data_IF_629694879208
#
_entry.id   IF_629694879208
#
_cell.length_a   1.000
_cell.length_b   1.000
_cell.length_c   1.000
_cell.angle_alpha   90.00
_cell.angle_beta   90.00
_cell.angle_gamma   90.00
#
_symmetry.space_group_name_H-M   'P 1'
#
loop_
_entity.id
_entity.type
_entity.pdbx_description
1 polymer ?
#
# COMPACT_ATOMS: atom_id res chain seq x y z
N UNK A 1 -2.57 11.00 6.25
CA UNK A 1 -3.80 11.98 5.50
C UNK A 1 -4.78 10.82 4.35
N UNK A 2 -5.70 11.02 5.41
CA UNK A 2 -6.76 9.88 4.74
C UNK A 2 -7.26 10.65 3.43
N UNK A 3 -7.01 10.14 2.31
CA UNK A 3 -7.76 10.48 1.06
C UNK A 3 -8.80 9.66 0.78
N UNK A 4 -10.12 10.63 0.33
CA UNK A 4 -11.46 9.68 0.76
C UNK A 4 -11.34 9.61 -1.22
N UNK A 5 -11.76 9.10 -2.21
CA UNK A 5 -12.29 9.66 -3.37
C UNK A 5 -13.79 8.81 -3.67
N UNK A 6 -14.87 9.22 -3.54
CA UNK A 6 -16.10 8.63 -4.11
C UNK A 6 -16.39 9.50 -5.84
N UNK A 7 -16.87 8.26 -6.48
CA UNK A 7 -16.89 8.48 -7.89
C UNK A 7 -18.51 7.95 -7.96
N UNK A 8 -19.70 9.25 -8.45
CA UNK A 8 -20.42 8.97 -9.13
C UNK A 8 -21.58 9.29 -10.75
N UNK A 9 -22.43 8.57 -11.01
CA UNK A 9 -23.17 9.45 -11.99
C UNK A 9 -24.45 9.30 -11.75
N UNK A 10 -25.08 10.55 -11.95
CA UNK A 10 -26.25 10.88 -11.90
C UNK A 10 -27.18 9.96 -10.80
N UNK A 11 -26.27 10.63 -9.49
CA UNK A 11 -26.33 10.50 -8.22
C UNK A 11 -26.62 9.06 -7.47
N UNK A 12 -25.80 8.22 -8.38
CA UNK A 12 -25.70 6.76 -8.12
C UNK A 12 -23.81 6.34 -8.25
N UNK A 13 -23.82 6.01 -6.40
CA UNK A 13 -21.90 6.07 -6.23
C UNK A 13 -21.94 4.55 -6.95
N UNK A 14 -20.60 4.94 -8.07
CA UNK A 14 -20.02 4.09 -8.52
C UNK A 14 -19.00 3.00 -8.04
N UNK A 15 -17.89 3.97 -7.11
CA UNK A 15 -16.98 3.44 -6.39
C UNK A 15 -16.54 4.50 -5.56
N UNK A 16 -15.99 3.80 -4.46
CA UNK A 16 -15.42 4.47 -3.55
C UNK A 16 -14.04 3.72 -2.66
N UNK A 17 -13.03 4.92 -2.25
CA UNK A 17 -12.24 3.97 -1.66
C UNK A 17 -11.45 5.02 -0.63
N UNK A 18 -11.61 4.29 0.63
CA UNK A 18 -11.24 5.29 1.99
C UNK A 18 -9.78 4.87 2.18
N UNK A 19 -8.72 5.96 2.25
CA UNK A 19 -7.68 5.59 2.80
C UNK A 19 -7.33 5.14 3.92
N UNK A 20 -7.90 5.62 5.05
CA UNK A 20 -7.99 5.22 6.66
C UNK A 20 -8.29 3.69 6.91
N UNK A 21 -9.14 2.91 6.17
CA UNK A 21 -9.50 1.27 5.88
C UNK A 21 -8.07 0.84 5.63
N UNK A 22 -7.31 1.45 4.90
CA UNK A 22 -5.96 0.45 4.79
C UNK A 22 -5.12 0.73 6.55
N UNK A 23 -4.80 0.06 6.94
CA UNK A 23 -4.11 0.05 8.29
C UNK A 23 -2.63 0.18 7.99
N UNK A 24 -2.32 0.13 6.75
CA UNK A 24 -0.51 0.17 7.04
C UNK A 24 -0.66 1.86 5.03
N UNK A 25 -2.13 1.84 5.24
CA UNK A 25 -1.89 2.60 3.55
C UNK A 25 -1.30 2.40 2.43
N UNK A 26 -2.58 2.02 1.72
CA UNK A 26 -2.04 1.20 0.38
C UNK A 26 -1.51 1.47 -0.48
N UNK A 27 -1.29 2.86 -0.57
CA UNK A 27 0.21 3.58 -1.10
C UNK A 27 1.31 3.29 -0.78
N UNK A 28 1.47 3.59 1.08
CA UNK A 28 3.00 3.56 1.66
C UNK A 28 3.19 1.55 1.08
N UNK A 29 2.38 1.31 1.31
CA UNK A 29 2.69 -0.29 0.78
C UNK A 29 3.02 -0.73 -0.44
N UNK A 30 2.04 -0.23 -1.36
CA UNK A 30 2.67 -0.51 -2.60
C UNK A 30 4.21 -0.16 -3.02
N UNK A 31 4.50 1.24 -2.44
CA UNK A 31 5.78 2.14 -2.89
C UNK A 31 6.96 1.46 -2.29
N UNK A 32 6.52 0.89 -0.88
CA UNK A 32 7.66 -0.52 -0.29
C UNK A 32 7.86 -1.42 -0.72
N UNK A 33 6.70 -2.03 -1.16
CA UNK A 33 7.39 -3.45 -2.19
C UNK A 33 7.62 -3.01 -3.35
N UNK A 34 7.25 -2.03 -4.15
CA UNK A 34 7.09 -1.95 -5.78
C UNK A 34 8.06 -1.31 -6.46
N UNK A 35 7.69 0.27 -5.37
CA UNK A 35 8.10 1.48 -5.66
C UNK A 35 9.76 1.74 -6.24
N UNK A 36 10.93 0.40 -6.32
CA UNK A 36 12.02 0.55 -6.60
C UNK A 36 11.95 0.20 -8.06
N UNK A 37 10.66 -0.46 -8.34
CA UNK A 37 10.54 -0.86 -9.84
C UNK A 37 9.76 -0.17 -10.67
N UNK A 38 9.35 1.05 -10.49
CA UNK A 38 8.20 2.11 -10.62
C UNK A 38 9.01 3.38 -10.92
N UNK A 39 10.11 3.50 -10.32
CA UNK A 39 10.50 5.14 -9.70
C UNK A 39 11.32 5.35 -10.27
N UNK A 40 11.82 5.00 -12.06
CA UNK A 40 12.51 5.82 -12.87
C UNK A 40 11.87 6.85 -13.35
N UNK A 41 10.72 7.16 -13.05
CA UNK A 41 10.08 8.35 -13.97
C UNK A 41 9.83 9.85 -12.70
N UNK A 42 10.24 9.63 -11.58
CA UNK A 42 10.61 10.70 -10.36
C UNK A 42 9.35 11.01 -10.13
N UNK A 43 8.14 10.30 -9.78
CA UNK A 43 6.64 10.70 -9.49
C UNK A 43 6.06 9.44 -9.38
N UNK A 44 6.17 9.62 -8.23
CA UNK A 44 5.45 8.41 -6.75
C UNK A 44 3.49 8.19 -7.30
N UNK A 45 3.61 6.97 -6.28
CA UNK A 45 2.22 6.87 -6.07
C UNK A 45 1.73 8.10 -5.15
N UNK A 46 2.23 8.36 -4.11
CA UNK A 46 1.90 9.21 -3.30
C UNK A 46 1.60 10.37 -3.68
N UNK A 47 2.80 10.72 -4.68
CA UNK A 47 2.46 12.05 -5.28
C UNK A 47 1.05 11.95 -6.05
N UNK A 48 0.96 11.13 -7.28
CA UNK A 48 -0.36 11.21 -8.15
C UNK A 48 -1.60 10.99 -7.10
N UNK A 49 -1.48 10.12 -5.76
CA UNK A 49 -2.57 10.48 -5.02
C UNK A 49 -3.02 11.46 -4.76
N UNK A 50 -2.09 12.19 -3.56
CA UNK A 50 -1.95 13.41 -3.17
C UNK A 50 -2.28 14.41 -4.07
N UNK A 51 -2.30 14.42 -5.04
CA UNK A 51 -2.57 16.15 -6.04
C UNK A 51 -4.19 15.54 -6.03
N UNK A 52 -5.42 14.63 -5.86
CA UNK A 52 -6.05 14.42 -5.34
C UNK A 52 -7.25 15.01 -4.40
N UNK A 53 -6.07 15.18 -3.57
CA UNK A 53 -6.82 16.10 -2.46
C UNK A 53 -7.20 17.50 -2.45
N UNK A 54 -8.79 17.84 -1.87
CA UNK A 54 -9.00 18.99 -1.83
C UNK A 54 -8.95 19.97 -2.90
N UNK A 55 -8.22 21.04 -3.54
CA UNK A 55 -8.00 22.03 -4.20
C UNK A 55 -7.40 21.71 -5.39
N UNK A 56 -7.02 21.01 -5.05
CA UNK A 56 -5.73 20.39 -6.53
C UNK A 56 -6.40 19.06 -7.48
N UNK A 57 -7.36 18.80 -6.82
CA UNK A 57 -8.36 17.77 -7.58
C UNK A 57 -8.49 18.00 -8.88
N UNK A 58 -9.00 19.61 -9.29
CA UNK A 58 -9.40 19.85 -10.90
C UNK A 58 -8.59 20.40 -11.32
N UNK A 59 -7.30 20.16 -10.85
CA UNK A 59 -5.71 19.87 -12.14
C UNK A 59 -5.08 18.69 -12.00
N UNK A 60 -5.94 17.79 -11.44
CA UNK A 60 -5.18 16.52 -11.34
C UNK A 60 -4.92 16.43 -13.00
N UNK A 61 -3.81 15.79 -13.63
CA UNK A 61 -3.44 15.13 -14.76
C UNK A 61 -3.86 13.30 -14.07
N UNK A 62 -5.75 13.73 -15.22
CA UNK A 62 -6.36 12.45 -14.79
C UNK A 62 -5.43 11.05 -15.74
N UNK A 63 -4.81 11.40 -16.73
CA UNK A 63 -4.00 10.37 -17.71
C UNK A 63 -2.98 10.26 -16.74
N UNK A 64 -2.13 11.18 -16.35
CA UNK A 64 -1.05 10.78 -15.47
C UNK A 64 -1.13 9.43 -13.78
N UNK A 65 -2.01 10.25 -13.99
CA UNK A 65 -2.36 9.60 -12.24
C UNK A 65 -3.23 8.01 -12.87
N UNK A 66 -3.96 7.53 -13.43
CA UNK A 66 -4.07 6.34 -14.78
C UNK A 66 -2.89 5.58 -14.81
N UNK A 67 -1.48 6.47 -15.93
CA UNK A 67 -0.81 5.69 -15.93
C UNK A 67 0.28 5.17 -14.90
N UNK A 68 0.44 6.24 -13.75
CA UNK A 68 1.09 5.62 -12.49
C UNK A 68 0.34 4.53 -11.86
N UNK A 69 -1.14 4.66 -11.40
CA UNK A 69 -1.38 3.58 -11.20
C UNK A 69 -1.33 2.05 -11.80
N UNK A 70 -1.78 2.33 -12.84
CA UNK A 70 -1.67 1.09 -13.97
C UNK A 70 0.12 0.31 -13.97
N UNK A 71 1.40 1.19 -13.63
CA UNK A 71 2.33 0.76 -13.82
C UNK A 71 2.63 -0.06 -12.10
N UNK A 72 2.33 0.60 -11.39
CA UNK A 72 1.73 -0.02 -9.76
C UNK A 72 1.42 -1.21 -10.09
N UNK A 73 -0.18 -1.35 -10.76
CA UNK A 73 -0.85 -2.69 -10.36
C UNK A 73 -0.01 -3.53 -11.27
N UNK A 74 0.71 -3.47 -12.08
CA UNK A 74 1.28 -4.32 -13.52
C UNK A 74 2.36 -5.08 -12.66
N UNK A 75 2.72 -4.53 -11.51
CA UNK A 75 4.43 -4.86 -10.62
C UNK A 75 3.48 -5.59 -8.99
N UNK A 76 2.01 -5.14 -8.14
CA UNK A 76 1.50 -5.71 -7.60
C UNK A 76 0.88 -6.70 -7.87
N UNK A 77 0.00 -7.10 -9.07
CA UNK A 77 -0.04 -8.40 -9.33
C UNK A 77 0.03 -9.55 -9.24
N UNK A 78 2.39 -9.28 -9.95
CA UNK A 78 2.79 -10.25 -10.21
C UNK A 78 3.66 -10.62 -8.25
N UNK A 79 3.43 -10.02 -8.03
CA UNK A 79 3.84 -10.59 -6.28
C UNK A 79 3.34 -11.63 -5.93
N UNK A 80 4.48 -12.43 -5.33
CA UNK A 80 3.64 -13.66 -5.06
C UNK A 80 3.60 -13.62 -3.16
N UNK A 81 4.16 -12.57 -2.73
CA UNK A 81 4.95 -12.40 -1.42
C UNK A 81 4.73 -10.68 -1.22
N UNK A 82 3.87 -10.09 -0.07
CA UNK A 82 4.09 -8.97 0.04
C UNK A 82 4.97 -8.61 1.54
N UNK A 83 5.25 -7.42 1.83
CA UNK A 83 6.57 -7.54 2.88
C UNK A 83 5.52 -5.96 3.85
N UNK A 84 5.51 -6.77 5.36
CA UNK A 84 5.39 -4.81 5.86
C UNK A 84 6.92 -3.99 6.73
N UNK A 85 7.21 -3.18 6.39
CA UNK A 85 8.39 -2.49 6.15
C UNK A 85 8.54 -1.80 7.44
N UNK A 86 9.88 -1.95 8.23
CA UNK A 86 9.87 -1.31 9.68
C UNK A 86 11.34 -0.35 9.90
N UNK A 87 11.27 0.88 9.84
CA UNK A 87 12.33 1.19 10.26
C UNK A 87 13.73 0.17 11.74
N UNK A 88 14.38 0.70 12.07
CA UNK A 88 15.39 0.24 12.96
C UNK A 88 14.89 -0.06 14.19
N UNK A 89 13.57 0.96 14.64
CA UNK A 89 12.98 1.07 16.53
C UNK A 89 11.95 0.61 15.93
N UNK A 90 11.48 0.51 15.13
CA UNK A 90 10.11 -0.20 14.55
C UNK A 90 10.70 -1.67 14.72
N UNK A 91 11.28 -1.90 14.06
CA UNK A 91 11.66 -3.59 13.94
C UNK A 91 12.34 -3.96 15.39
N UNK A 92 13.15 -3.05 16.09
CA UNK A 92 13.48 -4.01 17.51
C UNK A 92 12.44 -3.67 18.87
N UNK A 93 11.37 -2.55 18.60
CA UNK A 93 10.24 -3.06 18.83
C UNK A 93 9.26 -4.19 18.91
N UNK A 94 9.65 -5.00 17.46
CA UNK A 94 8.71 -6.27 17.52
C UNK A 94 9.65 -7.27 18.62
N UNK A 95 10.44 -7.17 18.61
CA UNK A 95 11.75 -7.80 19.57
C UNK A 95 11.06 -8.67 20.79
N UNK A 96 10.35 -8.25 21.18
CA UNK A 96 9.73 -8.81 22.67
C UNK A 96 8.30 -9.78 21.56
N UNK A 97 7.93 -9.93 20.73
CA UNK A 97 7.19 -10.27 20.48
C UNK A 97 7.86 -11.64 19.47
N UNK A 98 9.10 -12.23 19.27
CA UNK A 98 9.71 -12.71 18.31
C UNK A 98 9.69 -14.48 18.42
N UNK A 99 8.69 -14.82 19.80
CA UNK A 99 8.30 -15.92 20.00
C UNK A 99 6.86 -16.27 19.23
N UNK A 100 6.23 -15.10 18.21
CA UNK A 100 5.67 -15.27 17.21
C UNK A 100 6.18 -15.13 15.60
N UNK A 101 7.22 -15.16 15.34
CA UNK A 101 7.64 -15.46 14.26
C UNK A 101 8.91 -16.72 13.96
N UNK A 102 8.90 -17.32 13.22
CA UNK A 102 9.73 -18.06 12.61
C UNK A 102 11.38 -17.13 12.81
N UNK A 103 12.49 -17.64 13.53
CA UNK A 103 13.38 -16.94 13.33
C UNK A 103 14.82 -17.69 12.97
N UNK A 104 15.70 -17.28 12.33
CA UNK A 104 17.19 -17.97 11.80
C UNK A 104 18.17 -17.48 13.17
N UNK A 105 18.81 -18.36 12.95
CA UNK A 105 20.52 -18.27 13.95
C UNK A 105 20.62 -16.71 13.34
N UNK A 106 21.03 -16.36 14.76
CA UNK A 106 21.77 -14.84 14.96
C UNK A 106 22.95 -14.64 14.15
N UNK A 107 22.61 -13.81 13.18
CA UNK A 107 23.57 -13.20 12.52
C UNK A 107 24.12 -12.06 13.05
N UNK A 108 25.02 -10.77 12.12
CA UNK A 108 26.27 -9.92 12.55
C UNK A 108 25.23 -9.20 13.85
N UNK A 109 25.54 -8.76 14.71
CA UNK A 109 25.16 -7.51 15.56
C UNK A 109 24.42 -8.91 16.74
N UNK A 110 24.43 -9.96 17.34
CA UNK A 110 23.63 -10.33 17.74
C UNK A 110 22.02 -10.68 18.03
N UNK A 111 21.39 -10.15 16.86
CA UNK A 111 19.95 -9.82 16.90
C UNK A 111 19.70 -10.77 15.56
N UNK A 112 18.67 -11.69 16.57
CA UNK A 112 17.99 -12.79 15.51
C UNK A 112 17.16 -11.90 14.84
N UNK A 113 17.17 -13.21 13.15
CA UNK A 113 17.15 -12.62 12.17
C UNK A 113 15.45 -13.05 11.98
N UNK A 114 14.50 -12.82 11.70
CA UNK A 114 13.45 -13.23 10.94
C UNK A 114 13.35 -14.18 9.91
N UNK A 115 12.70 -15.40 9.68
CA UNK A 115 13.11 -16.14 8.00
C UNK A 115 12.69 -15.41 7.28
N UNK A 116 13.06 -15.42 6.17
CA UNK A 116 12.84 -14.82 5.04
C UNK A 116 12.34 -13.02 4.96
N UNK A 117 12.94 -12.65 5.91
CA UNK A 117 12.96 -11.31 6.37
C UNK A 117 14.13 -10.79 4.86
N UNK A 118 13.51 -9.45 4.43
CA UNK A 118 14.23 -8.71 3.50
C UNK A 118 14.54 -7.14 4.42
N UNK A 119 15.82 -7.21 2.99
CA UNK A 119 16.47 -5.43 3.38
C UNK A 119 16.06 -4.34 2.23
N UNK A 120 15.44 -3.32 2.55
CA UNK A 120 15.46 -2.41 1.50
C UNK A 120 15.97 -0.94 1.64
N UNK A 121 17.36 -0.55 1.99
CA UNK A 121 17.92 0.42 2.53
C UNK A 121 17.89 0.48 3.73
N UNK A 122 17.08 1.28 4.50
CA UNK A 122 17.64 1.02 6.21
C UNK A 122 16.16 0.44 6.71
N UNK A 123 15.62 -0.16 6.05
CA UNK A 123 13.76 -0.47 6.12
C UNK A 123 14.24 -1.87 6.48
N UNK A 124 13.40 -3.03 7.34
CA UNK A 124 13.48 -4.23 7.59
C UNK A 124 11.87 -4.74 6.98
N UNK A 125 11.97 -5.59 6.26
CA UNK A 125 10.83 -6.25 5.67
C UNK A 125 10.50 -7.79 6.28
N UNK A 126 9.49 -7.64 7.14
CA UNK A 126 8.85 -8.81 7.45
C UNK A 126 7.60 -9.53 6.65
N UNK A 127 7.94 -10.44 6.37
CA UNK A 127 6.40 -11.07 5.03
C UNK A 127 5.31 -10.76 6.03
N UNK A 128 4.25 -10.28 5.12
CA UNK A 128 2.99 -10.42 5.64
C UNK A 128 2.52 -11.43 6.50
N UNK A 129 2.53 -12.49 6.12
CA UNK A 129 1.98 -13.81 6.27
C UNK A 129 2.26 -14.16 7.76
N UNK A 130 2.98 -13.41 8.08
CA UNK A 130 3.65 -13.92 9.74
C UNK A 130 2.69 -13.01 10.88
N UNK A 131 1.63 -11.88 10.04
CA UNK A 131 0.69 -11.18 10.76
C UNK A 131 -0.58 -11.76 11.05
N UNK A 132 -0.94 -12.61 10.08
CA UNK A 132 -2.23 -13.00 9.28
C UNK A 132 -2.84 -14.30 10.97
N UNK A 133 -2.37 -14.62 11.34
CA UNK A 133 -2.46 -16.08 12.51
C UNK A 133 -2.47 -15.49 13.81
N UNK A 134 -1.38 -14.68 13.76
CA UNK A 134 -1.22 -14.63 15.32
C UNK A 134 -1.21 -13.13 16.08
N UNK A 135 -1.79 -14.03 17.38
CA UNK A 135 -2.80 -13.32 18.55
C UNK A 135 -2.25 -12.20 18.97
N UNK A 136 -0.59 -12.31 18.57
CA UNK A 136 0.14 -11.31 19.27
C UNK A 136 0.29 -9.92 18.70
N UNK A 137 -0.26 -9.63 16.97
CA UNK A 137 -0.01 -8.56 16.49
C UNK A 137 -1.83 -8.47 15.94
N UNK A 138 -2.65 -9.20 16.31
CA UNK A 138 -3.98 -9.12 16.18
C UNK A 138 -4.23 -7.83 14.72
N UNK A 139 -4.13 -8.30 13.96
CA UNK A 139 -3.37 -7.62 12.70
C UNK A 139 -5.41 -8.03 12.12
N UNK A 140 -5.89 -9.09 12.58
CA UNK A 140 -6.72 -9.90 11.76
C UNK A 140 -6.83 -10.12 10.32
N UNK A 141 -7.80 -10.92 9.80
CA UNK A 141 -7.62 -11.45 8.29
C UNK A 141 -7.52 -11.03 7.04
N UNK A 142 -7.40 -9.52 7.17
CA UNK A 142 -7.57 -8.74 6.25
C UNK A 142 -6.44 -7.98 5.56
N UNK A 143 -5.38 -8.81 5.83
CA UNK A 143 -4.11 -8.15 6.14
C UNK A 143 -3.00 -9.07 4.94
N UNK A 144 -3.73 -9.65 3.92
CA UNK A 144 -3.03 -10.87 3.18
C UNK A 144 -2.77 -9.96 1.83
N UNK A 145 -1.94 -10.41 1.37
CA UNK A 145 -1.44 -9.91 -0.01
C UNK A 145 -2.55 -9.94 -0.89
N UNK A 146 -3.41 -11.07 -1.12
CA UNK A 146 -4.56 -10.80 -1.74
C UNK A 146 -5.58 -10.03 -1.46
N UNK A 147 -5.51 -9.46 -0.06
CA UNK A 147 -6.58 -8.54 0.15
C UNK A 147 -5.96 -7.12 -0.28
N UNK A 148 -4.46 -7.05 -0.22
CA UNK A 148 -3.78 -5.59 -0.70
C UNK A 148 -4.27 -5.67 -2.58
N UNK A 149 -3.93 -6.88 -2.79
CA UNK A 149 -4.08 -6.62 -4.27
C UNK A 149 -5.62 -6.14 -4.63
N UNK A 150 -6.29 -6.84 -3.95
CA UNK A 150 -7.54 -6.57 -4.02
C UNK A 150 -7.94 -5.11 -3.60
N UNK A 151 -7.51 -4.09 -2.68
CA UNK A 151 -7.62 -2.69 -2.75
C UNK A 151 -7.23 -1.92 -3.62
N UNK A 152 -6.19 -2.72 -3.59
CA UNK A 152 -5.18 -2.17 -4.98
C UNK A 152 -5.95 -1.96 -6.33
N UNK A 153 -6.92 -3.46 -6.79
CA UNK A 153 -7.30 -2.96 -7.99
C UNK A 153 -8.68 -2.57 -7.50
N UNK A 154 -9.05 -1.89 -6.10
CA UNK A 154 -10.06 -1.02 -6.74
C UNK A 154 -9.62 0.62 -7.05
N UNK A 155 -8.26 0.71 -6.90
CA UNK A 155 -7.84 1.65 -6.86
C UNK A 155 -8.03 1.85 -8.14
N UNK A 156 -6.98 0.70 -9.43
CA UNK A 156 -7.55 0.76 -10.90
C UNK A 156 -8.41 1.11 -11.40
N UNK A 157 -9.52 0.42 -11.04
CA UNK A 157 -10.69 0.51 -11.53
C UNK A 157 -11.27 1.96 -11.36
N UNK A 158 -11.47 2.49 -10.22
CA UNK A 158 -11.34 4.16 -10.04
C UNK A 158 -10.97 4.99 -10.78
N UNK A 159 -9.73 4.38 -11.24
CA UNK A 159 -8.87 5.65 -11.88
C UNK A 159 -9.10 5.26 -13.42
N UNK A 160 -9.62 4.32 -13.78
CA UNK A 160 -10.45 3.99 -15.47
C UNK A 160 -11.72 4.96 -15.20
N UNK A 161 -12.63 4.82 -13.84
CA UNK A 161 -13.38 5.88 -13.57
C UNK A 161 -12.88 6.97 -13.95
N UNK A 162 -12.13 7.80 -13.47
CA UNK A 162 -11.62 8.95 -13.54
C UNK A 162 -11.47 9.60 -14.25
N UNK A 163 -11.37 9.26 -15.73
CA UNK A 163 -10.99 9.08 -17.25
C UNK A 163 -12.19 9.77 -17.72
N UNK A 164 -13.76 9.18 -17.45
CA UNK A 164 -14.64 9.95 -18.16
C UNK A 164 -14.72 11.35 -17.59
N UNK A 165 -14.91 12.16 -18.38
CA UNK A 165 -15.26 13.86 -18.83
C UNK A 165 -16.56 14.08 -17.78
N UNK A 166 -17.48 12.91 -17.70
CA UNK A 166 -18.66 13.11 -17.50
C UNK A 166 -18.98 12.70 -16.27
N UNK A 167 -18.00 12.45 -15.47
CA UNK A 167 -17.84 11.35 -14.19
C UNK A 167 -17.55 12.55 -13.45
N UNK A 168 -18.66 12.76 -11.95
CA UNK A 168 -18.60 12.94 -11.07
C UNK A 168 -18.10 12.90 -9.88
N UNK A 169 -16.68 13.18 -9.27
CA UNK A 169 -15.95 12.93 -8.04
C UNK A 169 -16.21 13.66 -6.92
N UNK A 170 -16.19 13.08 -5.51
CA UNK A 170 -15.89 14.02 -4.46
C UNK A 170 -14.99 13.21 -3.45
N UNK A 171 -14.06 14.61 -3.43
CA UNK A 171 -12.84 14.09 -2.19
C UNK A 171 -12.93 14.40 -1.11
N UNK A 172 -13.04 13.80 0.10
CA UNK A 172 -12.87 14.05 1.66
C UNK A 172 -11.94 13.62 2.36
N UNK A 173 -12.08 14.19 3.57
CA UNK A 173 -10.84 14.19 4.29
C UNK A 173 -11.50 13.20 5.95
#
# INVERSE_FOLDING_TARGET
MSLDISVSKDGEELASINWLRNPFGLEQWAERNVGDKVSNFGITLYDVCNNWAYDEAKNVDRKLFKDIVDLYWEEIRRLERGYFFFNFQEYVGLIPYYHGFPVEKPTFRNITEIKDAIWKGDLYGIPQEYFHDDAKFHMGSFYTLGQYQSWFKVLVDLAELLQDPEIEFYCSN
#
